data_IF_096628047965
#
_entry.id   IF_096628047965
#
_cell.length_a   1.000
_cell.length_b   1.000
_cell.length_c   1.000
_cell.angle_alpha   90.00
_cell.angle_beta   90.00
_cell.angle_gamma   90.00
#
_symmetry.space_group_name_H-M   'P 1'
#
loop_
_entity.id
_entity.type
_entity.pdbx_description
1 polymer ?
#
# COMPACT_ATOMS: atom_id res chain seq x y z
N UNK A 1 37.38 5.31 9.51
CA UNK A 1 36.75 6.54 9.93
C UNK A 1 36.61 7.42 8.37
N UNK A 2 36.30 6.73 7.39
CA UNK A 2 36.03 7.19 6.70
C UNK A 2 35.29 8.00 6.17
N UNK A 3 35.87 8.89 4.78
CA UNK A 3 35.55 10.46 4.40
C UNK A 3 34.11 9.91 3.89
N UNK A 4 32.84 9.23 4.42
CA UNK A 4 31.38 9.39 3.50
C UNK A 4 30.96 10.54 4.42
N UNK A 5 30.03 10.94 3.56
CA UNK A 5 29.06 12.17 3.74
C UNK A 5 27.77 11.40 4.22
N UNK A 6 26.85 11.71 5.78
CA UNK A 6 25.74 10.92 5.84
C UNK A 6 25.26 12.45 6.21
N UNK A 7 23.46 12.36 5.53
CA UNK A 7 22.30 13.06 6.34
C UNK A 7 21.34 12.41 6.82
N UNK A 8 20.59 13.44 7.53
CA UNK A 8 19.38 12.47 8.09
C UNK A 8 18.33 14.19 7.90
N UNK A 9 16.95 14.04 7.53
CA UNK A 9 15.60 14.22 7.44
C UNK A 9 15.01 14.86 8.73
N UNK A 10 14.24 15.86 8.31
CA UNK A 10 13.10 15.69 9.82
C UNK A 10 11.50 14.92 9.54
N UNK A 11 11.62 13.72 10.07
CA UNK A 11 10.39 12.88 9.47
C UNK A 11 10.18 11.78 10.91
N UNK A 12 9.22 11.10 10.79
CA UNK A 12 8.71 10.06 11.90
C UNK A 12 9.28 9.40 12.74
N UNK A 13 11.12 8.65 11.47
CA UNK A 13 11.83 7.79 11.94
C UNK A 13 13.56 8.20 11.84
N UNK A 14 13.14 9.67 11.32
CA UNK A 14 14.35 10.10 11.00
C UNK A 14 15.13 10.80 12.18
N UNK A 15 16.36 10.31 12.53
CA UNK A 15 17.41 10.49 13.36
C UNK A 15 18.86 10.59 13.55
N UNK A 16 19.82 10.98 14.15
CA UNK A 16 21.21 11.13 13.98
C UNK A 16 21.59 9.38 13.57
N UNK A 17 20.94 8.70 14.08
CA UNK A 17 21.61 6.86 14.39
C UNK A 17 21.03 6.43 13.55
N UNK A 18 20.37 6.56 12.66
CA UNK A 18 19.70 6.07 11.53
C UNK A 18 19.85 6.80 10.19
N UNK A 19 20.74 7.83 10.47
CA UNK A 19 21.47 8.61 9.37
C UNK A 19 21.69 7.54 7.63
N UNK A 20 21.37 8.48 6.65
CA UNK A 20 21.74 8.43 4.97
C UNK A 20 23.01 8.11 5.36
N UNK A 21 23.77 6.98 5.03
CA UNK A 21 25.36 7.37 4.33
C UNK A 21 25.42 7.20 2.91
N UNK A 22 26.47 7.97 2.29
CA UNK A 22 26.89 7.59 0.74
C UNK A 22 27.89 6.99 1.01
N UNK A 23 28.23 6.58 -0.31
CA UNK A 23 29.75 5.96 -0.49
C UNK A 23 30.45 7.17 -0.64
N UNK A 24 31.84 7.60 0.18
CA UNK A 24 31.98 9.20 -0.42
C UNK A 24 30.97 9.68 -0.19
N UNK A 25 30.62 10.68 -1.87
CA UNK A 25 29.30 11.66 -2.02
C UNK A 25 28.92 10.85 -2.64
N UNK A 26 28.55 9.67 -3.63
CA UNK A 26 27.59 8.43 -4.24
C UNK A 26 26.82 7.86 -3.30
N UNK A 27 25.54 8.45 -3.35
CA UNK A 27 24.37 7.04 -2.95
C UNK A 27 23.30 6.98 -3.87
N UNK A 28 22.86 5.28 -3.63
CA UNK A 28 21.92 4.72 -4.69
C UNK A 28 20.44 4.93 -3.76
N UNK A 29 19.23 5.19 -4.38
CA UNK A 29 18.33 4.95 -3.99
C UNK A 29 17.13 5.21 -5.83
N UNK A 30 15.97 5.41 -5.52
CA UNK A 30 14.74 5.20 -6.56
C UNK A 30 14.31 7.01 -6.91
N UNK A 31 13.90 6.83 -8.04
CA UNK A 31 13.66 8.29 -8.74
C UNK A 31 11.72 7.86 -9.04
N UNK A 32 11.22 8.17 -8.23
CA UNK A 32 9.95 8.19 -8.78
C UNK A 32 8.93 9.88 -9.53
N UNK A 33 8.93 9.39 -10.21
CA UNK A 33 8.07 10.94 -11.38
C UNK A 33 7.08 11.35 -10.64
N UNK A 34 6.65 12.62 -10.64
CA UNK A 34 5.66 13.32 -9.70
C UNK A 34 4.29 13.10 -11.11
N UNK A 35 3.19 12.52 -10.39
CA UNK A 35 2.02 12.81 -11.45
C UNK A 35 1.98 14.03 -12.37
N UNK A 36 1.40 14.30 -13.47
CA UNK A 36 0.85 15.88 -13.44
C UNK A 36 0.07 16.39 -13.37
N UNK A 37 0.31 17.59 -13.44
CA UNK A 37 -0.24 18.81 -12.98
C UNK A 37 -1.68 18.77 -13.09
N UNK A 38 -2.47 19.07 -12.15
CA UNK A 38 -4.15 18.94 -12.10
C UNK A 38 -4.73 17.26 -12.06
N UNK A 39 -3.97 16.43 -11.79
CA UNK A 39 -4.20 14.86 -11.76
C UNK A 39 -4.55 14.75 -10.14
N UNK A 40 -5.48 15.44 -9.74
CA UNK A 40 -6.22 14.87 -8.22
C UNK A 40 -6.49 14.09 -7.91
N UNK A 41 -5.46 13.20 -6.81
CA UNK A 41 -5.88 12.00 -6.13
C UNK A 41 -7.40 12.28 -5.08
N UNK A 42 -7.78 10.65 -5.20
CA UNK A 42 -9.09 10.68 -3.93
C UNK A 42 -8.58 9.22 -3.16
N UNK A 43 -8.35 9.87 -2.00
CA UNK A 43 -7.65 8.56 -1.02
C UNK A 43 -8.98 7.66 -0.30
N UNK A 44 -8.90 6.77 -0.58
CA UNK A 44 -9.71 5.56 0.22
C UNK A 44 -9.45 4.80 1.28
N UNK A 45 -10.10 4.50 2.49
CA UNK A 45 -9.58 3.15 3.13
C UNK A 45 -10.00 2.28 2.37
N UNK A 46 -8.82 1.43 3.07
CA UNK A 46 -8.75 0.07 2.13
C UNK A 46 -9.63 -0.45 3.13
N UNK A 47 -10.80 -1.39 2.74
CA UNK A 47 -12.07 -2.68 3.12
C UNK A 47 -11.27 -3.51 4.32
N UNK A 48 -9.84 -3.94 3.73
CA UNK A 48 -8.75 -4.73 4.64
C UNK A 48 -7.38 -3.94 5.08
N UNK A 49 -7.95 -3.27 5.25
CA UNK A 49 -6.65 -2.09 6.57
C UNK A 49 -6.32 -3.54 7.50
N UNK A 50 -4.89 -3.70 7.57
CA UNK A 50 -4.54 -4.07 9.30
C UNK A 50 -4.91 -3.15 10.21
N UNK A 51 -4.53 -3.26 11.31
CA UNK A 51 -4.62 -2.51 12.36
C UNK A 51 -3.03 -2.83 12.70
N UNK A 52 -2.38 -1.33 13.19
CA UNK A 52 -1.21 -1.04 13.47
C UNK A 52 -1.10 -0.85 15.37
N UNK A 53 -1.04 -1.87 15.35
CA UNK A 53 -1.89 -2.50 16.88
C UNK A 53 -1.60 -3.67 17.40
N UNK A 54 -1.51 -4.02 18.38
CA UNK A 54 -1.51 -5.70 18.97
C UNK A 54 -3.05 -5.84 18.80
N UNK A 55 -3.84 -5.31 18.48
CA UNK A 55 -5.85 -5.98 18.47
C UNK A 55 -5.59 -6.66 16.57
N UNK A 56 -6.33 -7.53 16.41
CA UNK A 56 -6.99 -8.26 14.98
C UNK A 56 -7.99 -7.10 14.23
N UNK A 57 -7.70 -6.95 13.02
CA UNK A 57 -8.81 -6.25 12.46
C UNK A 57 -9.77 -7.16 12.08
N UNK A 58 -10.94 -6.15 11.57
CA UNK A 58 -12.54 -6.91 11.44
C UNK A 58 -12.45 -8.20 10.67
N UNK A 59 -11.35 -7.83 9.16
CA UNK A 59 -11.52 -9.17 8.57
C UNK A 59 -10.18 -10.23 8.68
N UNK A 60 -9.75 -10.20 9.43
CA UNK A 60 -9.17 -11.01 10.63
C UNK A 60 -10.15 -12.41 11.04
N UNK A 61 -11.54 -11.48 11.64
CA UNK A 61 -12.16 -12.36 12.64
C UNK A 61 -13.34 -12.89 11.75
N UNK A 62 -13.68 -12.18 11.04
CA UNK A 62 -15.20 -12.27 10.41
C UNK A 62 -15.29 -12.76 8.87
N UNK A 63 -15.36 -14.06 8.61
CA UNK A 63 -15.59 -14.96 7.22
C UNK A 63 -16.47 -14.48 6.35
N UNK A 64 -17.07 -13.44 7.00
CA UNK A 64 -18.14 -12.66 5.75
C UNK A 64 -17.97 -11.51 5.62
N UNK A 65 -16.72 -11.26 6.17
CA UNK A 65 -16.11 -9.49 5.79
C UNK A 65 -16.40 -9.22 4.28
N UNK A 66 -16.23 -9.87 3.35
CA UNK A 66 -16.31 -9.42 1.73
C UNK A 66 -17.69 -9.25 1.81
N UNK A 67 -18.86 -10.03 2.25
CA UNK A 67 -20.30 -9.60 2.00
C UNK A 67 -20.90 -8.31 2.40
N UNK A 68 -20.25 -8.05 3.73
CA UNK A 68 -20.07 -6.50 3.93
C UNK A 68 -20.10 -5.59 2.88
N UNK A 69 -18.45 -5.99 2.80
CA UNK A 69 -17.57 -4.94 2.09
C UNK A 69 -18.89 -4.65 1.05
N UNK A 70 -19.17 -5.65 -0.08
CA UNK A 70 -19.99 -5.80 -1.53
C UNK A 70 -21.51 -5.16 -1.37
N UNK A 71 -21.78 -4.87 -0.14
CA UNK A 71 -23.23 -3.82 0.02
C UNK A 71 -22.64 -2.32 0.41
N UNK A 72 -21.40 -1.95 0.08
CA UNK A 72 -21.05 -0.57 0.55
C UNK A 72 -20.61 0.18 -0.25
N UNK A 73 -21.05 1.05 -1.19
CA UNK A 73 -20.47 2.14 -1.89
C UNK A 73 -19.18 2.60 -1.23
N UNK A 74 -18.00 2.68 -2.21
CA UNK A 74 -18.30 2.56 -3.73
C UNK A 74 -17.84 1.11 -4.17
N UNK A 75 -18.27 -0.17 -2.84
CA UNK A 75 -17.83 -1.54 -3.62
C UNK A 75 -19.00 -2.07 -4.10
N UNK A 76 -20.13 -1.93 -3.68
CA UNK A 76 -21.26 -2.47 -4.60
C UNK A 76 -21.60 -1.93 -5.77
N UNK A 77 -21.07 -1.38 -6.44
CA UNK A 77 -21.22 -1.00 -7.76
C UNK A 77 -19.82 -0.76 -8.96
N UNK A 78 -19.83 -0.89 -9.89
CA UNK A 78 -18.71 -0.82 -10.91
C UNK A 78 -17.49 -1.53 -10.64
N UNK A 79 -16.57 -1.41 -11.40
CA UNK A 79 -14.95 -2.24 -11.36
C UNK A 79 -14.36 -2.17 -10.01
N UNK A 80 -14.46 -1.52 -8.90
CA UNK A 80 -14.15 -1.04 -8.17
C UNK A 80 -13.30 -2.54 -7.20
N UNK A 81 -14.57 -3.05 -6.14
CA UNK A 81 -14.19 -4.50 -5.98
C UNK A 81 -13.09 -5.30 -6.55
N UNK A 82 -13.07 -5.37 -8.02
CA UNK A 82 -12.07 -6.09 -9.11
C UNK A 82 -10.94 -5.56 -8.96
N UNK A 83 -10.72 -3.62 -9.00
CA UNK A 83 -9.37 -3.49 -8.76
C UNK A 83 -8.46 -3.67 -7.80
N UNK A 84 -9.67 -3.70 -6.43
CA UNK A 84 -9.16 -4.06 -5.34
C UNK A 84 -8.62 -5.44 -4.97
N UNK A 85 -9.00 -6.49 -5.47
CA UNK A 85 -8.58 -7.94 -5.56
C UNK A 85 -6.96 -7.58 -6.88
N UNK A 86 -7.12 -7.39 -8.19
CA UNK A 86 -6.33 -6.90 -8.63
C UNK A 86 -5.15 -6.35 -8.15
N UNK A 87 -5.33 -5.07 -7.03
CA UNK A 87 -4.27 -5.04 -6.06
C UNK A 87 -3.68 -5.65 -5.22
N UNK A 88 -4.62 -6.58 -4.24
CA UNK A 88 -4.44 -7.77 -3.57
C UNK A 88 -3.07 -8.70 -4.28
N UNK A 89 -3.41 -8.88 -5.59
CA UNK A 89 -2.61 -10.12 -6.08
C UNK A 89 -1.53 -9.28 -6.43
N UNK A 90 -1.08 -8.52 -6.62
CA UNK A 90 -0.09 -7.52 -6.97
C UNK A 90 0.95 -7.06 -5.85
N UNK A 91 -0.20 -7.64 -4.84
CA UNK A 91 0.78 -6.97 -3.53
C UNK A 91 1.06 -8.11 -2.34
N UNK A 92 0.16 -9.02 -2.82
CA UNK A 92 0.78 -10.53 -2.55
C UNK A 92 2.10 -11.00 -2.97
N UNK A 93 2.12 -10.56 -4.31
CA UNK A 93 3.65 -10.82 -5.55
C UNK A 93 4.58 -10.55 -4.81
N UNK A 94 4.79 -9.35 -4.58
CA UNK A 94 5.72 -8.33 -3.85
C UNK A 94 6.14 -7.79 -2.56
N UNK A 95 4.68 -8.55 -1.54
CA UNK A 95 4.83 -8.99 -0.18
C UNK A 95 4.59 -7.49 0.70
N UNK A 96 3.83 -6.81 -0.37
CA UNK A 96 3.38 -5.53 0.28
C UNK A 96 1.86 -5.66 1.42
N UNK A 97 2.63 -5.86 2.61
CA UNK A 97 1.35 -6.09 3.61
C UNK A 97 0.66 -4.28 3.96
N UNK A 98 1.53 -3.31 3.71
CA UNK A 98 1.12 -2.06 3.98
C UNK A 98 -0.05 -1.30 3.52
N UNK A 99 -0.86 -1.99 2.33
CA UNK A 99 -1.56 -1.26 1.78
C UNK A 99 -2.86 -1.22 2.77
N UNK A 100 -2.95 0.31 3.27
CA UNK A 100 -4.03 0.97 4.47
C UNK A 100 -4.94 1.76 3.90
N UNK A 101 -4.22 2.22 2.62
CA UNK A 101 -5.35 2.77 1.54
C UNK A 101 -4.77 3.13 0.25
N UNK A 102 -5.68 3.37 -0.49
CA UNK A 102 -6.12 3.14 -1.91
C UNK A 102 -6.22 4.57 -2.62
N UNK A 103 -5.77 5.15 -4.11
CA UNK A 103 -6.06 6.38 -4.33
C UNK A 103 -6.53 6.09 -5.77
N UNK A 104 -7.55 7.10 -6.20
CA UNK A 104 -8.18 7.36 -7.67
C UNK A 104 -7.72 8.44 -8.18
N UNK A 105 -8.53 8.63 -9.45
CA UNK A 105 -7.87 10.09 -10.17
C UNK A 105 -9.56 10.99 -9.82
N UNK A 106 -9.66 11.88 -9.46
CA UNK A 106 -10.49 12.42 -9.12
C UNK A 106 -11.43 12.90 -10.08
N UNK A 107 -10.88 13.09 -11.05
CA UNK A 107 -11.34 13.17 -13.05
C UNK A 107 -11.98 12.41 -13.27
N UNK A 108 -12.05 11.31 -12.98
CA UNK A 108 -12.86 10.20 -13.86
C UNK A 108 -14.07 9.40 -13.24
N UNK A 109 -14.80 10.25 -12.02
CA UNK A 109 -15.92 9.43 -11.40
C UNK A 109 -15.73 7.99 -10.42
N UNK A 110 -16.66 7.55 -9.92
CA UNK A 110 -15.82 6.47 -8.47
C UNK A 110 -15.54 5.31 -9.36
N UNK A 111 -15.52 5.47 -10.78
CA UNK A 111 -15.16 4.00 -11.92
C UNK A 111 -13.48 4.22 -12.36
N UNK A 112 -12.82 5.35 -11.43
CA UNK A 112 -11.53 5.23 -12.14
C UNK A 112 -10.45 4.13 -11.16
N UNK A 113 -10.03 3.64 -12.14
CA UNK A 113 -8.60 2.58 -11.61
C UNK A 113 -8.06 3.46 -10.59
N UNK A 114 -7.59 2.13 -9.32
CA UNK A 114 -6.42 2.31 -8.75
C UNK A 114 -5.50 2.61 -9.19
N UNK A 115 -4.68 3.53 -8.13
CA UNK A 115 -3.28 3.82 -8.68
C UNK A 115 -2.37 3.57 -7.16
N UNK A 116 -1.58 2.70 -7.95
CA UNK A 116 -0.47 1.81 -7.03
C UNK A 116 0.56 2.99 -6.77
N UNK A 117 0.38 3.43 -5.66
CA UNK A 117 1.06 4.73 -4.73
C UNK A 117 1.92 3.64 -3.54
N UNK A 118 3.39 4.14 -3.18
CA UNK A 118 3.95 4.07 -2.08
C UNK A 118 4.52 2.29 -1.42
N UNK A 119 5.08 2.04 -2.53
CA UNK A 119 5.19 0.43 -2.70
C UNK A 119 6.64 0.32 -1.76
N UNK A 120 6.95 0.75 -1.00
CA UNK A 120 8.61 1.06 -0.33
C UNK A 120 8.58 -0.17 0.92
N UNK A 121 7.44 -0.81 1.04
CA UNK A 121 7.39 -1.88 1.92
C UNK A 121 7.12 -3.03 1.09
N UNK A 122 7.52 -3.23 -0.07
CA UNK A 122 7.94 -4.25 -0.66
C UNK A 122 9.10 -5.18 -0.33
N UNK A 123 9.34 -6.36 -1.23
CA UNK A 123 10.61 -7.59 -1.28
C UNK A 123 11.43 -7.20 -0.42
N UNK A 124 10.70 -7.33 1.31
CA UNK A 124 10.87 -7.26 2.82
C UNK A 124 11.82 -8.48 2.81
N UNK A 125 10.94 -10.00 2.23
CA UNK A 125 11.76 -11.34 2.83
C UNK A 125 11.39 -11.69 1.86
N UNK A 126 12.29 -12.55 0.75
CA UNK A 126 12.35 -13.44 -0.74
C UNK A 126 11.46 -14.87 0.05
N UNK A 127 11.85 -15.12 1.27
CA UNK A 127 11.61 -16.46 1.60
C UNK A 127 10.46 -16.52 2.43
N UNK A 128 9.27 -15.97 2.35
CA UNK A 128 8.19 -15.56 3.26
C UNK A 128 7.23 -15.32 2.77
N UNK A 129 6.17 -15.93 2.20
CA UNK A 129 5.04 -15.59 1.60
C UNK A 129 3.41 -14.93 2.21
N UNK A 130 3.10 -13.64 2.35
CA UNK A 130 2.26 -13.44 3.30
C UNK A 130 0.91 -13.40 3.20
N UNK A 131 0.34 -14.63 3.13
CA UNK A 131 -1.00 -15.40 2.78
C UNK A 131 -1.90 -14.04 2.90
N UNK A 132 -1.80 -13.61 4.05
CA UNK A 132 -3.17 -12.67 4.20
C UNK A 132 -3.40 -11.65 3.48
N UNK A 133 -2.52 -10.99 2.98
CA UNK A 133 -2.35 -10.33 1.94
C UNK A 133 -3.73 -10.27 1.21
N UNK A 134 -3.71 -11.81 0.16
CA UNK A 134 -4.37 -12.09 -0.53
C UNK A 134 -5.73 -12.37 0.21
N UNK A 135 -6.36 -11.80 1.20
CA UNK A 135 -7.38 -11.60 1.98
C UNK A 135 -8.85 -11.46 1.11
N UNK A 136 -8.23 -10.19 0.25
CA UNK A 136 -9.56 -9.50 -0.69
C UNK A 136 -10.49 -11.00 -1.45
N UNK A 137 -8.90 -11.90 -2.24
CA UNK A 137 -9.53 -12.39 -3.10
C UNK A 137 -10.07 -13.86 -2.62
N UNK A 138 -9.39 -14.55 -1.61
CA UNK A 138 -9.99 -15.50 -1.24
C UNK A 138 -11.57 -15.28 -0.43
N UNK A 139 -11.31 -14.08 0.34
CA UNK A 139 -12.99 -13.97 0.99
C UNK A 139 -14.21 -13.42 -0.26
N UNK A 140 -13.79 -13.35 -1.24
CA UNK A 140 -14.90 -12.62 -2.37
C UNK A 140 -15.29 -13.32 -3.33
N UNK A 141 -14.00 -14.15 -3.46
CA UNK A 141 -14.31 -15.02 -4.65
C UNK A 141 -14.76 -16.72 -3.85
N UNK A 142 -15.69 -16.70 -3.12
CA UNK A 142 -16.38 -17.98 -2.51
C UNK A 142 -17.73 -18.25 -3.10
#
# INVERSE_FOLDING_TARGET
>A
LGGNTCFYGVCYYCNKEEAACANKTSMEGSMTIWLPQGWALRKWRHPWQRTYNNRKASWELDNNHCKKVIQQSPYDQGPRLLDIIDTAVFDFLIGNADRHHYETFKKGDDEGMLVHLDNAKSFGNPDHDELSIAAPLYQCCQ
#
